data_IF_707480247620
#
_entry.id   IF_707480247620
#
_cell.length_a   1.000
_cell.length_b   1.000
_cell.length_c   1.000
_cell.angle_alpha   90.00
_cell.angle_beta   90.00
_cell.angle_gamma   90.00
#
_symmetry.space_group_name_H-M   'P 1'
#
loop_
_entity.id
_entity.type
_entity.pdbx_description
1 polymer ?
#
# COMPACT_ATOMS: atom_id res chain seq x y z
N UNK A 1 2.55 15.66 -9.66
CA UNK A 1 2.66 14.36 -9.28
C UNK A 1 2.25 13.10 -8.16
N UNK A 2 1.02 12.15 -9.21
CA UNK A 2 -0.09 11.73 -8.27
C UNK A 2 1.11 10.17 -8.11
N UNK A 3 1.07 10.22 -6.45
CA UNK A 3 2.15 9.23 -5.83
C UNK A 3 1.26 8.33 -6.05
N UNK A 4 1.55 7.35 -6.90
CA UNK A 4 0.78 5.92 -6.96
C UNK A 4 1.63 5.00 -5.65
N UNK A 5 1.00 4.80 -4.41
CA UNK A 5 1.40 3.91 -3.73
C UNK A 5 1.33 2.82 -4.45
N UNK A 6 2.71 1.64 -5.00
CA UNK A 6 2.52 0.67 -5.31
C UNK A 6 1.52 -0.56 -4.61
N UNK A 7 0.51 -0.67 -4.64
CA UNK A 7 -0.59 -1.77 -4.02
C UNK A 7 0.07 -3.16 -3.55
N UNK A 8 -0.14 -3.50 -2.84
CA UNK A 8 -0.05 -5.02 -2.30
C UNK A 8 -0.10 -6.08 -3.85
N UNK A 9 0.58 -6.53 -4.70
CA UNK A 9 0.84 -7.24 -5.88
C UNK A 9 -0.58 -7.52 -6.31
N UNK A 10 -1.60 -7.65 -7.34
CA UNK A 10 -2.73 -7.68 -7.55
C UNK A 10 -2.22 -9.58 -7.89
N UNK A 11 -2.23 -10.09 -6.71
CA UNK A 11 -2.77 -11.64 -7.21
C UNK A 11 -4.28 -11.11 -7.03
N UNK A 12 -4.60 -11.63 -8.46
CA UNK A 12 -6.16 -11.74 -8.63
C UNK A 12 -6.42 -13.54 -7.99
N UNK A 13 -6.82 -12.81 -7.02
CA UNK A 13 -7.51 -14.42 -6.01
C UNK A 13 -9.36 -13.93 -6.87
N UNK A 14 -8.92 -15.17 -8.12
CA UNK A 14 -9.56 -15.80 -8.44
C UNK A 14 -10.53 -16.68 -7.63
N UNK A 15 -11.92 -16.70 -7.04
CA UNK A 15 -12.50 -17.10 -5.98
C UNK A 15 -12.53 -18.38 -5.84
N UNK A 16 -11.80 -19.38 -6.25
CA UNK A 16 -11.48 -20.67 -6.40
C UNK A 16 -10.54 -21.43 -5.44
N UNK A 17 -8.99 -20.78 -4.77
CA UNK A 17 -8.31 -21.43 -4.06
C UNK A 17 -8.91 -21.49 -2.76
N UNK A 18 -9.79 -23.14 -2.90
CA UNK A 18 -9.58 -22.89 -0.91
C UNK A 18 -8.52 -22.97 -0.25
N UNK A 19 -8.32 -21.77 0.37
CA UNK A 19 -7.61 -21.76 1.69
C UNK A 19 -7.27 -22.55 2.38
N UNK A 20 -5.86 -23.36 1.82
CA UNK A 20 -5.66 -24.66 2.67
C UNK A 20 -4.83 -24.20 3.74
N UNK A 21 -5.38 -24.56 5.00
CA UNK A 21 -5.35 -25.03 6.19
C UNK A 21 -4.32 -24.04 6.91
N UNK A 22 -4.83 -23.66 7.95
CA UNK A 22 -3.89 -22.79 9.09
C UNK A 22 -2.79 -24.24 9.44
N UNK A 23 -1.69 -23.97 9.44
CA UNK A 23 -0.73 -25.17 9.10
C UNK A 23 0.21 -25.33 8.05
N UNK A 24 0.05 -24.80 7.04
CA UNK A 24 1.04 -24.80 5.87
C UNK A 24 1.83 -23.31 5.85
N UNK A 25 2.92 -23.38 5.71
CA UNK A 25 4.26 -22.51 6.04
C UNK A 25 4.18 -21.41 4.68
N UNK A 26 3.43 -21.52 4.05
CA UNK A 26 3.06 -20.40 3.16
C UNK A 26 1.38 -20.18 3.46
N UNK A 27 0.62 -20.22 4.39
CA UNK A 27 -0.50 -20.20 4.96
C UNK A 27 -0.68 -18.38 5.85
N UNK A 28 -1.71 -17.64 4.84
CA UNK A 28 -1.76 -16.75 6.09
C UNK A 28 -2.20 -17.31 7.53
N UNK A 29 -1.94 -16.51 8.41
CA UNK A 29 -2.30 -16.53 9.66
C UNK A 29 -3.86 -16.10 10.06
N UNK A 30 -4.17 -16.50 10.52
CA UNK A 30 -6.19 -15.73 11.28
C UNK A 30 -5.87 -14.52 11.35
N UNK A 31 -4.77 -13.84 12.14
CA UNK A 31 -4.81 -12.79 12.62
C UNK A 31 -4.57 -11.78 11.01
N UNK A 32 -3.99 -12.13 10.05
CA UNK A 32 -4.05 -11.20 8.90
C UNK A 32 -5.02 -11.73 8.14
N UNK A 33 -5.25 -12.49 8.19
CA UNK A 33 -6.84 -12.40 7.53
C UNK A 33 -7.99 -11.78 8.04
N UNK A 34 -7.62 -11.41 9.12
CA UNK A 34 -8.86 -10.77 10.08
C UNK A 34 -8.60 -9.27 10.02
N UNK A 35 -7.08 -8.88 9.58
CA UNK A 35 -6.79 -7.33 9.57
C UNK A 35 -6.94 -7.54 7.83
N UNK A 36 -6.72 -7.81 6.70
CA UNK A 36 -6.92 -7.52 5.68
C UNK A 36 -8.40 -7.16 5.35
N UNK A 37 -9.27 -7.19 5.86
CA UNK A 37 -10.71 -6.60 5.70
C UNK A 37 -10.48 -5.21 5.80
N UNK A 38 -9.94 -4.54 7.07
CA UNK A 38 -9.49 -3.51 7.79
C UNK A 38 -8.12 -2.72 6.62
N UNK A 39 -7.63 -3.38 6.16
CA UNK A 39 -6.52 -2.93 5.10
C UNK A 39 -7.54 -2.44 3.72
N UNK A 40 -8.25 -3.24 3.53
CA UNK A 40 -8.96 -2.90 1.69
C UNK A 40 -10.12 -1.73 2.37
N UNK A 41 -10.37 -0.99 3.64
CA UNK A 41 -10.67 0.01 3.80
C UNK A 41 -10.11 1.15 3.54
N UNK A 42 -9.27 0.66 4.41
CA UNK A 42 -7.86 1.70 5.03
C UNK A 42 -7.27 2.01 3.08
N UNK A 43 -7.22 1.06 2.35
CA UNK A 43 -6.59 1.12 0.64
C UNK A 43 -8.01 2.53 0.43
N UNK A 44 -8.89 2.18 0.50
CA UNK A 44 -10.29 2.88 -0.49
C UNK A 44 -9.90 4.44 0.21
N UNK A 45 -9.83 4.46 1.39
CA UNK A 45 -10.24 6.00 2.21
C UNK A 45 -9.08 6.49 1.71
N UNK A 46 -7.84 6.45 1.75
CA UNK A 46 -6.18 6.59 1.17
C UNK A 46 -6.56 7.17 0.01
N UNK A 47 -6.90 6.39 -1.32
CA UNK A 47 -6.87 6.24 -2.83
C UNK A 47 -8.04 7.17 -3.15
N UNK A 48 -8.95 7.28 -2.02
CA UNK A 48 -10.19 8.13 -2.42
C UNK A 48 -11.08 7.80 -3.70
N UNK A 49 -11.26 8.60 -4.81
CA UNK A 49 -12.69 8.82 -5.67
C UNK A 49 -12.60 7.64 -6.66
N UNK A 50 -11.18 7.15 -7.26
CA UNK A 50 -11.12 6.69 -8.38
C UNK A 50 -11.06 5.02 -7.87
N UNK A 51 -10.20 4.62 -6.61
CA UNK A 51 -10.56 3.12 -5.90
C UNK A 51 -11.98 2.84 -5.66
N UNK A 52 -12.21 3.65 -4.77
CA UNK A 52 -14.08 3.56 -4.35
C UNK A 52 -14.74 2.84 -6.18
N UNK A 53 -14.68 4.17 -7.36
CA UNK A 53 -15.26 3.69 -8.49
C UNK A 53 -15.00 2.49 -8.69
N UNK A 54 -13.79 2.11 -8.88
CA UNK A 54 -13.18 0.87 -9.43
C UNK A 54 -14.16 -0.34 -8.88
N UNK A 55 -14.18 -0.47 -7.88
CA UNK A 55 -14.32 -1.33 -6.29
C UNK A 55 -15.98 -0.79 -5.69
N UNK A 56 -16.69 -0.29 -6.94
CA UNK A 56 -17.82 0.32 -6.62
C UNK A 56 -18.77 -0.96 -5.80
N UNK A 57 -18.99 -2.32 -6.25
CA UNK A 57 -19.79 -3.32 -5.81
C UNK A 57 -19.57 -3.53 -4.33
N UNK A 58 -18.21 -3.37 -3.54
CA UNK A 58 -17.64 -3.50 -2.18
C UNK A 58 -18.36 -2.34 -1.57
N UNK A 59 -17.96 -0.93 -1.78
CA UNK A 59 -18.26 0.41 -1.40
C UNK A 59 -19.46 0.92 -1.41
N UNK A 60 -20.10 0.58 -3.14
CA UNK A 60 -21.18 1.35 -3.14
C UNK A 60 -22.02 0.01 -3.39
N UNK A 61 -22.87 -0.66 -2.61
CA UNK A 61 -23.66 -1.69 -3.62
C UNK A 61 -24.90 -1.07 -4.31
N UNK A 62 -25.10 -2.25 -5.36
CA UNK A 62 -26.79 -1.69 -6.06
C UNK A 62 -27.76 -1.62 -4.54
N UNK A 63 -28.36 -0.81 -5.02
CA UNK A 63 -29.59 -1.37 -4.07
C UNK A 63 -30.66 -2.22 -4.54
N UNK A 64 -31.77 -2.81 -3.50
CA UNK A 64 -32.74 -3.18 -3.92
C UNK A 64 -33.40 -2.97 -4.60
N UNK A 65 -33.69 -1.63 -5.14
CA UNK A 65 -34.75 -1.45 -5.85
C UNK A 65 -34.36 -0.07 -6.92
N UNK A 66 -33.05 -0.12 -6.75
CA UNK A 66 -32.10 1.01 -7.91
C UNK A 66 -32.25 0.23 -9.13
N UNK A 67 -32.54 1.05 -10.49
CA UNK A 67 -32.03 0.58 -11.80
C UNK A 67 -30.38 0.39 -11.82
N UNK A 68 -30.18 -0.35 -13.05
CA UNK A 68 -28.83 -0.62 -13.42
C UNK A 68 -27.90 0.93 -13.91
N UNK A 69 -29.02 1.61 -14.51
CA UNK A 69 -28.59 2.54 -15.16
C UNK A 69 -28.32 4.14 -14.42
N UNK A 70 -29.33 4.26 -13.09
CA UNK A 70 -29.26 5.18 -12.35
C UNK A 70 -28.20 4.69 -11.13
N UNK A 71 -27.58 3.27 -10.80
CA UNK A 71 -26.56 2.76 -9.95
C UNK A 71 -25.13 3.53 -10.38
N UNK A 72 -25.51 2.56 -11.68
CA UNK A 72 -23.62 3.77 -12.80
C UNK A 72 -23.90 5.08 -12.86
N UNK A 73 -24.72 5.73 -12.72
CA UNK A 73 -25.21 7.04 -12.24
C UNK A 73 -24.63 7.89 -11.10
N UNK A 74 -24.95 6.80 -10.23
CA UNK A 74 -24.41 7.15 -9.17
C UNK A 74 -23.14 6.77 -8.41
N UNK A 75 -22.39 6.01 -9.24
CA UNK A 75 -21.21 5.61 -9.38
C UNK A 75 -20.46 6.66 -9.51
N UNK A 76 -20.89 7.25 -10.67
CA UNK A 76 -19.81 8.17 -11.62
C UNK A 76 -20.34 9.58 -11.12
N UNK A 77 -21.15 10.29 -10.18
CA UNK A 77 -21.21 11.15 -9.20
C UNK A 77 -20.67 11.38 -8.11
N UNK A 78 -20.48 9.66 -7.54
CA UNK A 78 -20.05 9.70 -6.40
C UNK A 78 -18.16 10.27 -6.53
N UNK A 79 -18.24 11.07 -5.06
CA UNK A 79 -16.75 11.33 -4.59
C UNK A 79 -16.62 11.69 -3.35
N UNK A 80 -15.12 10.88 -3.37
CA UNK A 80 -14.42 11.00 -1.46
C UNK A 80 -13.51 11.67 -1.70
N UNK A 81 -13.32 12.38 -0.69
CA UNK A 81 -12.17 13.29 -0.78
C UNK A 81 -11.34 12.54 0.40
N UNK A 82 -10.20 12.39 -0.14
CA UNK A 82 -8.92 11.49 0.92
C UNK A 82 -8.36 12.24 1.75
N UNK A 83 -9.36 12.69 2.75
CA UNK A 83 -8.47 13.19 3.56
C UNK A 83 -7.57 12.56 4.66
N UNK A 84 -7.68 11.13 4.79
CA UNK A 84 -6.65 10.57 5.53
C UNK A 84 -5.46 10.57 4.39
N UNK A 85 -5.33 10.76 3.67
CA UNK A 85 -4.04 10.42 2.63
C UNK A 85 -3.28 11.72 2.95
N UNK A 86 -4.29 12.89 2.98
CA UNK A 86 -3.70 14.20 3.61
C UNK A 86 -2.86 14.45 4.49
N UNK A 87 -3.78 13.57 5.39
CA UNK A 87 -3.72 13.39 7.39
C UNK A 87 -1.93 13.04 7.28
N UNK A 88 -2.23 11.73 6.52
CA UNK A 88 -0.88 10.46 6.57
C UNK A 88 0.54 11.60 6.21
N UNK A 89 0.44 12.26 4.69
CA UNK A 89 1.23 12.80 4.22
C UNK A 89 1.78 13.76 5.49
N UNK A 90 1.26 14.45 5.75
CA UNK A 90 1.42 16.10 6.82
C UNK A 90 2.30 14.96 8.08
N UNK A 91 1.19 13.83 8.38
CA UNK A 91 2.51 13.19 10.05
C UNK A 91 3.50 12.79 9.09
N UNK A 92 3.79 12.34 7.93
CA UNK A 92 4.95 11.64 7.40
C UNK A 92 5.95 13.01 7.30
N UNK A 93 5.63 13.91 6.53
CA UNK A 93 6.62 14.92 6.62
C UNK A 93 6.86 15.70 7.81
N UNK A 94 6.27 15.84 8.96
CA UNK A 94 6.30 16.21 10.50
C UNK A 94 7.44 15.07 11.03
N UNK A 95 7.61 13.66 10.81
CA UNK A 95 8.42 12.69 11.43
C UNK A 95 9.57 12.98 10.51
N UNK A 96 9.77 12.41 8.87
CA UNK A 96 10.97 13.14 8.34
C UNK A 96 11.24 14.62 7.61
N UNK A 97 11.14 15.50 8.78
CA UNK A 97 11.64 16.30 8.53
C UNK A 97 13.11 17.16 8.27
N UNK A 98 14.14 16.15 9.03
CA UNK A 98 14.91 16.62 8.85
C UNK A 98 15.68 15.27 7.98
N UNK A 99 16.46 15.13 6.98
CA UNK A 99 17.13 14.25 6.63
C UNK A 99 17.91 12.55 7.04
N UNK A 100 17.57 11.77 6.58
CA UNK A 100 17.94 10.52 7.84
C UNK A 100 19.89 10.99 7.36
N UNK A 101 20.65 10.87 8.29
CA UNK A 101 21.57 10.72 8.57
C UNK A 101 22.57 9.16 8.77
N UNK A 102 23.39 9.29 8.02
CA UNK A 102 23.57 7.39 7.96
C UNK A 102 25.37 7.76 8.41
N UNK A 103 25.41 6.71 9.48
CA UNK A 103 26.84 6.79 10.26
C UNK A 103 27.42 5.46 9.75
N UNK A 104 28.91 5.39 8.78
CA UNK A 104 29.59 3.90 8.32
C UNK A 104 30.51 4.52 7.77
N UNK A 105 30.91 3.56 7.14
CA UNK A 105 31.82 3.32 6.01
C UNK A 105 31.29 4.52 4.88
N UNK A 106 32.17 5.56 4.55
CA UNK A 106 31.50 6.55 2.94
C UNK A 106 31.05 5.79 1.83
N UNK A 107 31.63 4.67 1.77
CA UNK A 107 31.32 4.03 0.25
C UNK A 107 30.32 3.73 0.24
N UNK A 108 29.38 2.56 1.16
CA UNK A 108 28.13 2.21 1.91
C UNK A 108 26.98 3.23 2.18
N UNK A 109 27.49 4.24 2.68
CA UNK A 109 26.77 5.59 2.95
C UNK A 109 26.46 6.39 2.05
N UNK A 110 27.00 6.13 1.22
CA UNK A 110 26.69 7.30 -0.57
C UNK A 110 25.75 6.31 -1.26
N UNK A 111 26.30 5.42 -1.27
CA UNK A 111 25.36 3.95 -1.55
C UNK A 111 24.27 4.10 -1.44
N UNK A 112 23.79 4.00 -0.35
CA UNK A 112 22.49 3.91 0.06
C UNK A 112 21.82 5.22 0.23
N UNK A 113 22.33 6.28 0.24
CA UNK A 113 21.57 7.87 0.49
C UNK A 113 21.53 7.91 -1.20
N UNK A 114 22.06 7.25 -2.36
CA UNK A 114 21.89 7.42 -3.69
C UNK A 114 20.58 6.42 -4.40
N UNK A 115 20.43 4.73 -3.94
CA UNK A 115 19.52 4.06 -4.37
C UNK A 115 19.86 3.09 -3.46
N UNK A 116 18.45 3.17 -2.05
CA UNK A 116 18.47 1.64 -1.46
C UNK A 116 17.86 0.51 -1.98
N UNK A 117 16.81 0.44 -3.23
CA UNK A 117 15.95 -0.45 -3.47
C UNK A 117 15.96 -0.99 -5.12
N UNK A 118 17.60 -0.56 -5.42
CA UNK A 118 18.04 -0.60 -6.82
C UNK A 118 17.14 -0.04 -8.06
N UNK A 119 16.33 0.62 -7.40
CA UNK A 119 15.34 1.25 -8.29
C UNK A 119 15.46 3.00 -7.95
N UNK A 120 16.30 3.68 -7.99
CA UNK A 120 16.84 5.06 -8.31
C UNK A 120 15.99 5.76 -7.11
N UNK A 121 15.77 5.17 -5.79
CA UNK A 121 14.94 5.83 -4.59
C UNK A 121 15.97 6.42 -3.59
N UNK A 122 16.21 7.30 -3.14
CA UNK A 122 17.20 7.58 -2.06
C UNK A 122 16.52 7.12 -0.72
N UNK A 123 17.55 7.00 -0.05
CA UNK A 123 17.18 6.49 1.56
C UNK A 123 15.36 7.53 2.18
N UNK A 124 15.61 8.61 2.11
CA UNK A 124 14.76 9.55 2.57
C UNK A 124 13.37 9.34 1.91
N UNK A 125 12.98 9.37 0.50
CA UNK A 125 12.01 9.25 -0.35
C UNK A 125 11.31 7.49 0.37
N UNK A 126 12.19 6.42 0.02
CA UNK A 126 12.20 5.52 0.66
C UNK A 126 11.87 5.03 2.47
N UNK A 127 12.37 5.44 3.17
CA UNK A 127 11.45 5.95 4.60
C UNK A 127 10.43 6.23 5.01
N UNK A 128 10.18 6.90 3.87
CA UNK A 128 8.85 8.07 3.61
C UNK A 128 7.75 7.23 3.25
N UNK A 129 7.96 6.00 2.15
CA UNK A 129 7.65 5.03 1.74
C UNK A 129 6.60 3.77 2.46
N UNK A 130 8.17 3.68 3.01
CA UNK A 130 8.06 2.79 4.66
C UNK A 130 6.98 2.99 5.74
N UNK A 131 7.11 4.09 6.40
CA UNK A 131 6.58 4.86 7.31
C UNK A 131 5.10 5.35 6.89
N UNK A 132 4.86 5.58 5.37
CA UNK A 132 3.51 6.00 5.24
C UNK A 132 2.67 4.30 4.91
N UNK A 133 3.03 3.11 3.95
CA UNK A 133 3.18 1.75 4.98
C UNK A 133 2.57 1.68 6.07
N UNK A 134 3.48 1.80 6.52
CA UNK A 134 3.11 1.59 8.62
C UNK A 134 2.34 2.14 8.91
N UNK A 135 2.13 3.42 8.43
CA UNK A 135 0.51 4.68 9.02
C UNK A 135 -0.64 3.85 8.53
N UNK A 136 -0.43 3.67 6.60
CA UNK A 136 -1.87 3.04 6.77
C UNK A 136 -2.52 1.61 6.80
N UNK A 137 -1.50 0.78 7.00
CA UNK A 137 -1.84 -0.49 6.91
C UNK A 137 -1.68 -1.21 8.56
N UNK A 138 -0.73 -0.21 9.30
CA UNK A 138 -0.79 -0.36 10.82
C UNK A 138 0.99 -1.22 10.54
N UNK A 139 1.43 -2.03 9.67
CA UNK A 139 2.08 -2.64 9.69
C UNK A 139 3.60 -2.54 8.19
N UNK A 140 4.78 -2.45 8.22
CA UNK A 140 5.22 -2.64 7.00
C UNK A 140 6.73 -3.99 6.63
N UNK A 141 7.05 -4.41 5.69
CA UNK A 141 7.85 -5.37 5.63
C UNK A 141 9.09 -5.12 5.20
N UNK A 142 10.05 -4.79 5.23
CA UNK A 142 11.70 -4.37 4.50
C UNK A 142 12.33 -5.69 4.27
N UNK A 143 12.36 -6.27 2.98
CA UNK A 143 13.09 -7.63 2.36
C UNK A 143 14.64 -6.59 2.53
N UNK A 144 15.64 -7.24 2.84
CA UNK A 144 16.94 -6.99 2.56
C UNK A 144 17.66 -8.21 2.00
N UNK A 145 18.09 -8.00 0.93
CA UNK A 145 18.72 -9.08 0.69
C UNK A 145 19.71 -8.63 0.01
N UNK A 146 20.57 -9.47 -0.25
CA UNK A 146 22.28 -8.94 -1.04
C UNK A 146 22.55 -10.08 -2.50
N UNK A 147 22.77 -9.02 -3.46
CA UNK A 147 22.96 -9.69 -4.88
C UNK A 147 23.84 -10.57 -4.93
N UNK A 148 23.70 -11.68 -4.91
CA UNK A 148 24.54 -12.90 -5.68
C UNK A 148 25.72 -11.95 -6.38
N UNK A 149 27.26 -12.83 -6.49
CA UNK A 149 28.05 -11.98 -7.00
C UNK A 149 28.06 -12.38 -8.54
N UNK A 150 28.08 -11.54 -9.53
CA UNK A 150 27.75 -12.03 -10.71
C UNK A 150 28.90 -12.56 -11.27
N UNK A 151 29.04 -13.97 -11.36
CA UNK A 151 30.21 -14.58 -11.81
C UNK A 151 31.15 -15.38 -11.26
N UNK A 152 30.79 -16.62 -10.90
CA UNK A 152 31.11 -17.98 -10.59
C UNK A 152 31.61 -18.72 -11.41
#
# INVERSE_FOLDING_TARGET
MTYSIPGPIRTSVTSSTKLSGVGSPFGRTRAVLDMMKGWEIMKAVTEGTDYLRENSEAFLPLEPREDYSAYLSRVNRAVFSPFTQRLLRAASGLVLRKPITLVGDPYWTEMFKMDVDGCKSDLDEYARRVLMCSLTYGQSHILVDYPAPSGA
#
